data_IF_829575560039
#
_entry.id   IF_829575560039
#
_cell.length_a   1.000
_cell.length_b   1.000
_cell.length_c   1.000
_cell.angle_alpha   90.00
_cell.angle_beta   90.00
_cell.angle_gamma   90.00
#
_symmetry.space_group_name_H-M   'P 1'
#
loop_
_entity.id
_entity.type
_entity.pdbx_description
1 polymer ?
#
# COMPACT_ATOMS: atom_id res chain seq x y z
N UNK A 1 -11.44 -23.51 -14.05
CA UNK A 1 -9.97 -23.27 -13.65
C UNK A 1 -9.73 -22.13 -12.64
N UNK A 2 -10.60 -20.76 -13.26
CA UNK A 2 -10.79 -19.87 -12.18
C UNK A 2 -10.92 -20.24 -10.82
N UNK A 3 -12.40 -20.43 -11.10
CA UNK A 3 -12.83 -20.92 -9.67
C UNK A 3 -12.88 -21.86 -8.80
N UNK A 4 -11.18 -22.29 -8.63
CA UNK A 4 -10.81 -23.39 -7.75
C UNK A 4 -9.40 -22.80 -6.92
N UNK A 5 -9.69 -23.54 -5.76
CA UNK A 5 -8.23 -22.99 -4.95
C UNK A 5 -7.15 -22.98 -5.11
N UNK A 6 -6.37 -22.22 -4.76
CA UNK A 6 -4.88 -22.05 -5.19
C UNK A 6 -4.05 -21.66 -4.07
N UNK A 7 -3.02 -22.99 -3.91
CA UNK A 7 -2.20 -22.91 -2.72
C UNK A 7 -0.96 -22.04 -3.06
N UNK A 8 -0.87 -20.56 -2.23
CA UNK A 8 0.69 -20.06 -2.64
C UNK A 8 1.59 -20.71 -1.97
N UNK A 9 3.27 -20.40 -2.56
CA UNK A 9 4.61 -21.31 -1.85
C UNK A 9 4.55 -20.68 -0.35
N UNK A 10 4.12 -19.73 0.60
CA UNK A 10 4.20 -19.39 1.64
C UNK A 10 2.57 -20.15 2.16
N UNK A 11 2.12 -21.32 1.46
CA UNK A 11 0.93 -22.05 2.57
C UNK A 11 -0.51 -20.92 2.65
N UNK A 12 -0.74 -20.29 2.24
CA UNK A 12 -1.46 -19.43 1.85
C UNK A 12 -2.76 -20.12 1.22
N UNK A 13 -4.17 -20.58 1.29
CA UNK A 13 -5.00 -21.13 0.26
C UNK A 13 -5.94 -19.61 -0.02
N UNK A 14 -5.83 -19.65 -1.35
CA UNK A 14 -6.74 -18.09 -1.65
C UNK A 14 -8.05 -19.52 -2.40
N UNK A 15 -9.38 -18.81 -2.19
CA UNK A 15 -10.48 -19.54 -2.40
C UNK A 15 -10.64 -19.47 -4.27
N UNK A 16 -10.44 -18.81 -4.76
CA UNK A 16 -10.21 -18.65 -6.14
C UNK A 16 -8.93 -17.64 -6.74
N UNK A 17 -8.96 -17.79 -8.21
CA UNK A 17 -7.65 -17.38 -8.74
C UNK A 17 -7.89 -15.86 -9.59
N UNK A 18 -9.32 -15.27 -8.88
CA UNK A 18 -9.50 -13.99 -8.91
C UNK A 18 -9.01 -13.03 -7.82
N UNK A 19 -8.27 -12.12 -8.81
CA UNK A 19 -7.75 -11.41 -7.84
C UNK A 19 -8.25 -9.46 -8.13
N UNK A 20 -8.45 -8.86 -7.37
CA UNK A 20 -8.58 -7.49 -7.24
C UNK A 20 -7.50 -6.64 -7.07
N UNK A 21 -6.55 -5.86 -8.20
CA UNK A 21 -5.42 -5.68 -8.73
C UNK A 21 -5.37 -4.24 -7.51
N UNK A 22 -4.09 -3.67 -7.16
CA UNK A 22 -4.20 -2.36 -6.31
C UNK A 22 -4.76 -1.37 -7.78
N UNK A 23 -5.43 -0.53 -6.84
CA UNK A 23 -5.81 0.87 -7.26
C UNK A 23 -5.64 2.08 -6.97
N UNK A 24 -5.06 3.56 -6.86
CA UNK A 24 -5.11 4.70 -6.50
C UNK A 24 -6.97 4.76 -6.32
N UNK A 25 -7.07 4.46 -4.90
CA UNK A 25 -9.10 5.14 -4.77
C UNK A 25 -9.28 6.57 -4.62
N UNK A 26 -8.39 7.08 -3.77
CA UNK A 26 -8.32 8.66 -3.04
C UNK A 26 -9.37 9.01 -2.31
N UNK A 27 -9.30 7.99 -2.13
CA UNK A 27 -10.36 8.11 -0.95
C UNK A 27 -10.30 8.06 0.95
N UNK A 28 -8.82 8.39 1.34
CA UNK A 28 -8.75 8.58 2.68
C UNK A 28 -8.88 9.34 3.07
N UNK A 29 -9.49 10.09 4.44
CA UNK A 29 -9.40 11.23 5.23
C UNK A 29 -8.44 12.37 5.08
N UNK A 30 -8.59 13.90 5.18
CA UNK A 30 -7.56 14.83 5.34
C UNK A 30 -6.27 14.19 6.10
N UNK A 31 -6.64 13.48 7.16
CA UNK A 31 -5.56 13.14 8.07
C UNK A 31 -5.00 11.76 7.20
N UNK A 32 -4.94 11.46 5.99
CA UNK A 32 -4.34 10.70 5.59
C UNK A 32 -4.41 8.38 6.26
N UNK A 33 -6.40 8.88 6.75
CA UNK A 33 -6.37 7.58 7.69
C UNK A 33 -7.72 6.90 6.51
N UNK A 34 -7.73 5.48 6.69
CA UNK A 34 -9.02 5.09 6.11
C UNK A 34 -10.55 5.66 6.91
N UNK A 35 -11.35 5.76 5.99
CA UNK A 35 -12.89 6.39 7.09
C UNK A 35 -13.78 5.36 5.88
N UNK A 36 -15.21 5.71 6.72
CA UNK A 36 -16.54 4.62 6.38
C UNK A 36 -16.33 4.52 4.76
N UNK A 37 -16.19 5.33 3.84
CA UNK A 37 -16.18 5.52 2.44
C UNK A 37 -15.04 4.48 1.77
N UNK A 38 -14.20 4.55 2.24
CA UNK A 38 -12.69 3.77 1.99
C UNK A 38 -13.26 2.27 2.13
N UNK A 39 -13.89 1.62 3.54
CA UNK A 39 -13.94 0.95 4.07
C UNK A 39 -15.35 0.49 3.09
N UNK A 40 -16.57 1.40 3.15
CA UNK A 40 -17.64 0.50 1.94
C UNK A 40 -17.16 0.34 0.47
N UNK A 41 -16.41 0.74 -0.31
CA UNK A 41 -15.63 0.43 -0.86
C UNK A 41 -15.40 -1.02 -1.05
N UNK A 42 -14.40 -1.34 0.25
CA UNK A 42 -13.80 -2.43 0.09
C UNK A 42 -14.81 -4.04 0.72
N UNK A 43 -16.01 -3.62 1.38
CA UNK A 43 -17.02 -4.17 1.32
C UNK A 43 -17.68 -4.76 0.01
N UNK A 44 -17.83 -3.94 -0.59
CA UNK A 44 -18.60 -4.28 -1.89
C UNK A 44 -17.40 -4.96 -3.10
N UNK A 45 -16.31 -4.44 -2.57
CA UNK A 45 -15.65 -5.33 -4.05
C UNK A 45 -15.22 -6.36 -2.78
N UNK A 46 -15.39 -6.87 -1.34
CA UNK A 46 -15.55 -8.47 -0.72
C UNK A 46 -16.56 -9.12 -1.71
N UNK A 47 -18.10 -8.64 -2.13
CA UNK A 47 -18.87 -8.99 -1.79
C UNK A 47 -18.87 -9.58 -3.62
N UNK A 48 -18.17 -9.70 -4.23
CA UNK A 48 -17.80 -9.79 -6.11
C UNK A 48 -16.70 -11.45 -6.14
N UNK A 49 -17.00 -11.86 -4.50
CA UNK A 49 -16.55 -13.28 -4.87
C UNK A 49 -14.95 -13.58 -5.46
N UNK A 50 -14.70 -13.05 -5.02
CA UNK A 50 -12.87 -12.26 -5.35
C UNK A 50 -12.30 -13.44 -4.49
N UNK A 51 -11.36 -14.06 -4.61
CA UNK A 51 -9.92 -14.38 -3.85
C UNK A 51 -9.42 -13.71 -2.79
N UNK A 52 -8.92 -12.96 -3.71
CA UNK A 52 -7.38 -11.81 -2.95
C UNK A 52 -8.37 -10.63 -3.52
N UNK A 53 -7.56 -9.98 -2.72
CA UNK A 53 -7.69 -8.17 -2.93
C UNK A 53 -6.53 -7.47 -1.88
N UNK A 54 -6.54 -6.63 -3.22
CA UNK A 54 -4.96 -5.90 -2.92
C UNK A 54 -5.56 -4.84 -2.66
N UNK A 55 -4.88 -3.64 -1.67
CA UNK A 55 -5.16 -2.71 -1.61
C UNK A 55 -4.66 -1.48 -2.31
N UNK A 56 -5.37 -0.35 -2.98
CA UNK A 56 -4.24 0.98 -3.06
C UNK A 56 -3.22 0.99 -2.37
N UNK A 57 -2.29 1.92 -2.89
CA UNK A 57 -1.17 2.53 -2.65
C UNK A 57 -1.18 2.94 -0.79
N UNK A 58 -0.97 2.57 0.13
CA UNK A 58 -0.57 2.97 1.65
C UNK A 58 0.81 3.53 1.49
N UNK A 59 0.50 4.45 2.26
CA UNK A 59 2.29 5.06 1.92
C UNK A 59 3.07 4.90 3.50
N UNK A 60 4.62 4.95 3.51
CA UNK A 60 4.67 4.76 4.36
C UNK A 60 5.34 5.89 5.37
N UNK A 61 4.90 7.13 4.59
CA UNK A 61 4.81 8.51 5.21
C UNK A 61 4.08 9.82 4.58
N UNK A 62 4.25 10.77 5.03
CA UNK A 62 2.87 11.78 4.11
C UNK A 62 3.61 12.70 3.32
N UNK A 63 5.22 12.81 3.04
CA UNK A 63 5.80 13.49 2.06
C UNK A 63 6.12 13.13 0.84
N UNK A 64 5.63 11.69 0.51
CA UNK A 64 6.26 10.95 -0.66
C UNK A 64 4.79 10.36 -1.48
N UNK A 65 3.48 10.98 -1.20
CA UNK A 65 2.06 10.70 -1.91
C UNK A 65 2.28 10.15 -2.94
N UNK A 66 1.51 8.75 -3.84
CA UNK A 66 0.85 8.69 -4.98
C UNK A 66 0.29 10.26 -5.65
N UNK A 67 -0.89 9.95 -4.65
CA UNK A 67 -1.85 11.02 -4.72
C UNK A 67 -2.73 11.29 -3.60
N UNK A 68 -3.07 12.44 -3.87
CA UNK A 68 -4.30 13.35 -2.52
C UNK A 68 -5.01 11.87 -2.19
N UNK A 69 -5.42 11.70 -1.29
CA UNK A 69 -6.17 10.31 -0.69
C UNK A 69 -5.35 9.42 -0.48
N UNK A 70 -4.14 9.36 -0.92
CA UNK A 70 -3.66 7.87 0.12
C UNK A 70 -3.43 7.84 1.11
N UNK A 71 -3.77 6.47 1.76
CA UNK A 71 -3.71 6.23 3.08
C UNK A 71 -2.33 6.14 3.55
N UNK A 72 -2.17 6.74 4.69
CA UNK A 72 -0.37 6.97 5.17
C UNK A 72 -0.62 5.73 6.18
N UNK A 73 0.62 4.76 6.65
CA UNK A 73 0.99 4.11 7.54
C UNK A 73 1.94 4.87 7.81
N UNK A 74 2.00 5.81 8.92
CA UNK A 74 3.52 6.31 9.38
C UNK A 74 3.55 5.90 10.85
N UNK A 75 2.31 5.80 11.65
CA UNK A 75 1.95 5.91 13.20
C UNK A 75 0.99 4.44 13.70
N UNK A 76 0.81 4.67 14.97
CA UNK A 76 -0.29 3.88 14.88
C UNK A 76 -2.01 4.21 15.32
N UNK A 77 -1.78 5.59 15.20
CA UNK A 77 -3.48 6.04 15.46
C UNK A 77 -4.20 6.18 14.51
N UNK A 78 -3.71 5.29 12.96
CA UNK A 78 -5.02 4.91 12.85
C UNK A 78 -5.29 3.31 12.35
N UNK A 79 -4.97 2.64 13.63
CA UNK A 79 -5.12 0.85 14.03
C UNK A 79 -6.80 1.20 13.94
N UNK A 80 -7.47 1.98 14.21
CA UNK A 80 -8.88 0.77 14.63
C UNK A 80 -9.66 1.64 12.94
N UNK A 81 -9.11 2.22 12.38
CA UNK A 81 -9.54 2.34 10.96
C UNK A 81 -8.87 1.43 10.28
N UNK A 82 -7.47 1.52 10.29
CA UNK A 82 -7.38 0.34 9.88
C UNK A 82 -7.92 -0.99 9.96
N UNK A 83 -8.22 -1.42 11.05
CA UNK A 83 -9.07 -2.96 11.35
C UNK A 83 -10.28 -3.01 10.71
N UNK A 84 -10.82 -1.83 11.02
CA UNK A 84 -12.56 -1.57 9.96
C UNK A 84 -12.28 -2.12 9.01
N UNK A 85 -11.23 -1.36 8.00
CA UNK A 85 -10.91 -1.34 6.62
C UNK A 85 -10.33 -2.62 6.12
N UNK A 86 -9.58 -3.47 6.63
CA UNK A 86 -9.18 -4.94 6.66
C UNK A 86 -10.35 -6.01 6.87
N UNK A 87 -11.10 -5.65 7.76
CA UNK A 87 -12.18 -6.22 7.84
C UNK A 87 -13.40 -6.29 7.24
N UNK A 88 -13.67 -5.70 6.49
CA UNK A 88 -14.43 -4.86 5.27
C UNK A 88 -14.04 -5.89 4.33
N UNK A 89 -12.54 -5.91 4.03
CA UNK A 89 -12.33 -6.74 2.82
C UNK A 89 -12.31 -8.60 2.70
N UNK A 90 -12.25 -8.76 4.26
CA UNK A 90 -12.10 -9.90 4.52
C UNK A 90 -13.29 -11.16 4.85
N UNK A 91 -14.35 -10.21 4.34
CA UNK A 91 -15.89 -10.87 4.12
C UNK A 91 -15.48 -11.91 3.16
N UNK A 92 -16.88 -13.48 3.66
CA UNK A 92 -16.81 -14.33 2.58
C UNK A 92 -15.43 -14.70 2.13
N UNK A 93 -14.65 -15.34 3.29
CA UNK A 93 -13.45 -15.94 3.22
C UNK A 93 -12.02 -15.26 2.52
N UNK A 94 -12.25 -13.93 1.85
CA UNK A 94 -11.51 -13.19 0.77
C UNK A 94 -10.10 -13.06 1.81
N UNK A 95 -9.14 -13.41 0.86
CA UNK A 95 -7.66 -12.38 1.29
C UNK A 95 -7.82 -11.17 1.11
N UNK A 96 -7.26 -10.38 1.87
CA UNK A 96 -7.04 -8.90 1.88
C UNK A 96 -5.48 -8.74 1.79
N UNK A 97 -4.95 -8.33 1.21
CA UNK A 97 -3.06 -8.01 1.27
C UNK A 97 -3.00 -6.53 1.52
N UNK A 98 -1.98 -5.97 1.51
CA UNK A 98 -1.45 -4.46 1.80
C UNK A 98 -0.45 -4.19 0.59
N UNK A 99 -0.75 -3.01 -0.09
CA UNK A 99 0.70 -2.45 -1.12
C UNK A 99 1.19 -1.12 -0.28
N UNK A 100 2.23 -1.50 0.66
CA UNK A 100 2.97 -0.39 0.82
C UNK A 100 4.02 0.32 -0.07
N UNK A 101 3.95 1.40 0.19
CA UNK A 101 4.42 1.86 -0.79
C UNK A 101 5.29 3.74 -0.50
N UNK A 102 6.29 4.20 -1.51
CA UNK A 102 6.83 5.48 -1.37
C UNK A 102 6.78 5.89 -3.08
N UNK A 103 6.34 6.84 -3.11
CA UNK A 103 6.58 7.56 -4.55
C UNK A 103 7.92 7.92 -5.46
N UNK A 104 8.81 8.40 -4.28
CA UNK A 104 9.91 9.02 -4.71
C UNK A 104 9.38 10.12 -5.67
N UNK A 105 10.29 10.57 -6.85
CA UNK A 105 10.42 11.07 -7.85
C UNK A 105 9.19 11.23 -8.47
N UNK A 106 7.93 10.06 -8.20
CA UNK A 106 6.93 10.10 -8.66
C UNK A 106 5.89 11.02 -7.72
N UNK A 107 6.46 11.46 -6.64
CA UNK A 107 5.50 12.44 -5.93
C UNK A 107 5.38 13.55 -6.34
N UNK A 108 3.54 13.94 -6.22
CA UNK A 108 3.10 15.35 -7.28
C UNK A 108 3.93 16.34 -6.74
N UNK A 109 4.38 17.75 -7.12
CA UNK A 109 4.85 18.72 -6.78
C UNK A 109 3.84 19.47 -5.41
N UNK A 110 2.25 19.29 -5.28
CA UNK A 110 1.51 19.65 -4.99
C UNK A 110 1.79 18.73 -3.62
N UNK A 111 2.12 17.76 -3.03
CA UNK A 111 2.28 16.97 -1.87
C UNK A 111 3.75 17.91 -1.56
N UNK A 112 5.02 17.40 -2.50
CA UNK A 112 6.42 17.81 -2.08
C UNK A 112 7.00 18.47 -2.99
N UNK A 113 8.02 19.87 -2.84
CA UNK A 113 8.66 20.54 -4.14
C UNK A 113 9.78 19.95 -3.98
N UNK A 114 9.94 18.91 -3.34
CA UNK A 114 11.70 18.51 -3.17
C UNK A 114 11.42 17.04 -2.63
N UNK A 115 10.64 15.69 -3.39
CA UNK A 115 10.63 14.57 -2.89
C UNK A 115 11.93 13.91 -2.59
N UNK A 116 12.61 13.13 -2.05
CA UNK A 116 13.57 12.15 -2.31
C UNK A 116 13.70 11.01 -2.95
N UNK A 117 14.27 10.91 -3.40
CA UNK A 117 14.41 9.38 -4.48
C UNK A 117 15.97 9.27 -4.81
N UNK A 118 16.36 8.24 -5.10
CA UNK A 118 17.49 7.04 -5.47
C UNK A 118 18.38 8.42 -6.20
N UNK A 119 17.68 9.14 -6.94
CA UNK A 119 18.75 10.21 -7.60
C UNK A 119 17.69 11.52 -7.87
N UNK A 120 18.29 12.36 -8.35
CA UNK A 120 18.40 13.90 -8.26
C UNK A 120 17.84 13.89 -9.96
N UNK A 121 17.50 13.22 -10.70
CA UNK A 121 16.63 13.13 -11.87
C UNK A 121 15.56 13.25 -12.16
N UNK A 122 14.71 14.13 -12.55
CA UNK A 122 13.36 14.96 -12.18
C UNK A 122 12.73 14.15 -13.31
N UNK A 123 11.36 13.47 -13.18
CA UNK A 123 10.42 12.95 -14.00
C UNK A 123 9.64 14.04 -15.09
N UNK A 124 10.15 13.97 -16.58
CA UNK A 124 9.23 15.08 -17.09
C UNK A 124 7.98 14.13 -17.57
N UNK A 125 6.98 14.48 -16.91
CA UNK A 125 5.60 13.88 -17.26
C UNK A 125 4.70 15.32 -16.63
N UNK A 126 4.22 15.89 -18.00
CA UNK A 126 3.23 16.97 -17.68
C UNK A 126 3.14 18.00 -16.62
N UNK A 127 4.99 18.45 -16.14
CA UNK A 127 5.28 19.50 -15.38
C UNK A 127 4.37 19.17 -13.52
N UNK A 128 4.33 18.08 -13.44
CA UNK A 128 3.41 17.48 -12.25
C UNK A 128 4.51 16.94 -11.17
N UNK A 129 5.55 16.82 -11.42
CA UNK A 129 6.74 16.77 -10.86
C UNK A 129 8.00 17.37 -10.84
N UNK A 130 8.04 17.84 -9.31
CA UNK A 130 9.32 18.55 -9.25
C UNK A 130 10.80 17.49 -9.29
N UNK A 131 11.90 18.08 -9.49
CA UNK A 131 13.11 17.88 -9.31
C UNK A 131 13.72 16.89 -8.17
N UNK A 132 13.66 16.12 -7.58
CA UNK A 132 14.02 14.66 -6.10
C UNK A 132 15.48 15.35 -5.86
N UNK A 133 15.46 15.33 -4.18
CA UNK A 133 16.73 15.09 -4.11
C UNK A 133 17.22 14.02 -3.65
N UNK A 134 18.25 13.56 -4.19
CA UNK A 134 19.03 12.31 -4.20
C UNK A 134 19.19 12.12 -2.73
N UNK A 135 18.85 10.95 -2.60
CA UNK A 135 19.01 10.42 -1.49
C UNK A 135 20.38 10.54 -0.70
N UNK A 136 20.27 10.27 0.64
CA UNK A 136 21.66 9.87 1.48
C UNK A 136 21.57 8.52 2.02
N UNK A 137 22.34 7.76 2.50
CA UNK A 137 22.63 6.64 3.27
C UNK A 137 21.61 6.81 4.35
N UNK A 138 21.30 7.61 5.15
CA UNK A 138 20.63 7.91 5.89
C UNK A 138 18.64 7.55 5.61
N UNK A 139 18.82 8.52 4.49
CA UNK A 139 17.11 9.17 3.86
C UNK A 139 16.89 7.61 3.64
N UNK A 140 17.71 6.89 2.65
CA UNK A 140 17.19 5.25 2.53
C UNK A 140 16.93 4.33 3.71
N UNK A 141 17.63 4.76 4.87
CA UNK A 141 17.84 4.03 5.76
C UNK A 141 16.21 4.34 6.43
N UNK A 142 16.00 5.58 7.01
CA UNK A 142 14.67 5.95 7.46
C UNK A 142 13.77 5.10 6.27
N UNK A 143 13.56 5.25 4.61
CA UNK A 143 12.33 4.92 4.14
C UNK A 143 12.24 3.09 4.31
N UNK A 144 13.66 2.60 4.46
CA UNK A 144 13.59 0.79 5.02
C UNK A 144 12.68 0.92 6.13
N UNK A 145 13.03 1.54 7.20
CA UNK A 145 12.78 1.91 8.64
C UNK A 145 10.74 2.15 8.20
N UNK A 146 10.71 2.91 7.45
CA UNK A 146 9.04 3.00 7.28
C UNK A 146 8.73 2.18 6.79
N UNK A 147 8.92 1.21 6.10
CA UNK A 147 8.68 0.08 4.94
C UNK A 147 8.78 -0.85 6.42
N UNK A 148 9.58 -1.00 7.21
CA UNK A 148 9.65 -2.06 8.49
C UNK A 148 8.37 -1.87 9.45
N UNK A 149 7.86 -0.12 9.70
CA UNK A 149 7.27 0.00 10.33
C UNK A 149 5.63 -0.01 9.90
N UNK A 150 5.45 0.30 8.84
CA UNK A 150 4.15 -0.06 8.41
C UNK A 150 3.59 -1.56 8.02
N UNK A 151 4.65 -2.45 7.43
CA UNK A 151 4.65 -3.90 7.67
C UNK A 151 4.15 -3.97 9.21
N UNK A 152 4.80 -4.06 9.94
CA UNK A 152 5.14 -4.55 11.29
C UNK A 152 2.88 -3.83 12.10
N UNK A 153 3.03 -3.26 11.74
CA UNK A 153 1.55 -2.39 11.72
C UNK A 153 0.82 -2.74 11.30
N UNK A 154 0.80 -3.13 10.01
CA UNK A 154 -0.16 -3.46 9.57
C UNK A 154 -0.41 -5.42 9.43
N UNK A 155 1.07 -6.03 10.10
CA UNK A 155 0.42 -7.47 10.48
C UNK A 155 -0.19 -7.48 12.00
N UNK A 156 -0.37 -6.24 12.70
CA UNK A 156 -0.38 -6.68 13.78
C UNK A 156 -2.19 -6.48 14.01
N UNK A 157 -2.26 -5.68 13.03
CA UNK A 157 -4.10 -5.99 12.73
C UNK A 157 -5.01 -6.49 11.71
N UNK A 158 -3.88 -6.26 10.37
CA UNK A 158 -4.32 -7.37 9.19
C UNK A 158 -4.22 -9.09 9.80
N UNK A 159 -4.31 -9.44 10.57
CA UNK A 159 -4.21 -10.66 11.20
C UNK A 159 -5.35 -10.84 12.34
N UNK A 160 -6.04 -10.17 12.88
CA UNK A 160 -7.00 -10.10 13.95
C UNK A 160 -8.03 -11.29 13.64
N UNK A 161 -7.90 -12.15 12.58
CA UNK A 161 -8.88 -13.48 12.83
C UNK A 161 -9.26 -14.22 11.37
N UNK A 162 -7.45 -14.83 10.91
CA UNK A 162 -7.30 -15.80 10.48
C UNK A 162 -6.01 -16.47 10.63
N UNK A 163 -6.44 -17.21 11.14
CA UNK A 163 -5.16 -18.07 11.68
C UNK A 163 -4.71 -19.13 10.65
N UNK A 164 -3.66 -19.21 9.98
CA UNK A 164 -2.88 -19.48 8.76
C UNK A 164 -3.06 -18.56 7.42
N UNK A 165 -2.88 -17.57 7.74
CA UNK A 165 -2.33 -16.76 6.16
C UNK A 165 -1.39 -15.98 6.62
N UNK A 166 -0.20 -16.40 6.09
CA UNK A 166 1.10 -15.92 5.64
C UNK A 166 1.40 -14.59 4.81
N UNK A 167 2.42 -13.85 5.66
CA UNK A 167 2.69 -12.46 5.70
C UNK A 167 2.69 -12.27 3.98
N UNK A 168 2.08 -11.97 3.14
CA UNK A 168 2.56 -11.58 1.90
C UNK A 168 2.43 -9.92 1.76
N UNK A 169 3.54 -9.22 1.33
CA UNK A 169 3.84 -7.73 0.92
C UNK A 169 4.16 -7.38 -0.27
N UNK A 170 3.39 -6.59 -0.86
CA UNK A 170 3.84 -6.16 -2.70
C UNK A 170 4.40 -4.93 -2.64
N UNK A 171 5.79 -4.56 -2.46
CA UNK A 171 6.47 -3.26 -2.71
C UNK A 171 6.35 -3.30 -4.65
N UNK A 172 6.37 -1.82 -4.48
CA UNK A 172 6.28 -1.45 -6.08
C UNK A 172 7.95 -1.67 -6.47
N UNK A 173 7.63 -2.12 -7.35
CA UNK A 173 8.86 -2.55 -8.45
C UNK A 173 9.87 -1.10 -8.74
N UNK A 174 9.34 0.22 -8.66
CA UNK A 174 10.07 1.27 -8.68
C UNK A 174 11.30 1.66 -7.89
N UNK A 175 10.97 1.00 -6.70
CA UNK A 175 11.98 1.18 -5.96
C UNK A 175 12.91 0.53 -6.07
N UNK A 176 12.80 -0.71 -6.53
CA UNK A 176 14.21 -1.83 -6.98
C UNK A 176 15.11 -0.98 -8.09
N UNK A 177 13.72 -0.73 -9.25
CA UNK A 177 14.83 0.10 -10.31
C UNK A 177 15.12 1.29 -9.91
N UNK A 178 14.64 1.91 -8.97
CA UNK A 178 15.28 3.20 -8.80
C UNK A 178 16.66 3.22 -7.55
N UNK A 179 17.25 1.92 -7.11
CA UNK A 179 18.01 1.20 -6.70
C UNK A 179 19.14 1.00 -7.81
N UNK A 180 18.56 0.19 -8.51
CA UNK A 180 19.11 -0.47 -9.70
C UNK A 180 19.97 0.91 -11.06
N UNK A 181 19.67 2.14 -10.93
CA UNK A 181 20.11 2.73 -11.71
C UNK A 181 20.83 3.41 -11.51
N UNK A 182 21.53 2.84 -10.02
CA UNK A 182 23.08 3.98 -9.78
C UNK A 182 24.11 3.62 -10.84
#
# INVERSE_FOLDING_TARGET
MLNTPFTLPCGVVIQNRLVKAAMTERLSGSNCKPNARLVRLYEQWADTNVGLLITGNVMVDRYHLESAGNVVVDNEEALPEMKAWAGAGKKHGNHIWVQICHSGRQTSRFVNLKPKSASGVQLKKLGLFSKPKAMTEKDILDVINGFVKAAVIAKKKWFYRSANSCCSWISDKSIFESINES
#
